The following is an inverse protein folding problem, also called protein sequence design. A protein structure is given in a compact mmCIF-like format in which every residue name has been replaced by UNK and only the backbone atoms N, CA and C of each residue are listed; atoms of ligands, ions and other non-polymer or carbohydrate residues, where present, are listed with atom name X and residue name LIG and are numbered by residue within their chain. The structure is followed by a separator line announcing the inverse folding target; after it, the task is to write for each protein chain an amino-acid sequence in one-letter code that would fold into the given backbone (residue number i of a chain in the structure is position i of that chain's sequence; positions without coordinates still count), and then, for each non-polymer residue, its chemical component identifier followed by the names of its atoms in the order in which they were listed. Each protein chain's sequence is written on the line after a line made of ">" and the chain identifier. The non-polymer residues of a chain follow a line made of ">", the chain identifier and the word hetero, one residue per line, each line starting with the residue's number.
data_IF_830402443615
#
_entry.id   IF_830402443615
#
_cell.length_a   1.000
_cell.length_b   1.000
_cell.length_c   1.000
_cell.angle_alpha   90.00
_cell.angle_beta   90.00
_cell.angle_gamma   90.00
#
_symmetry.space_group_name_H-M   'P 1'
#
loop_
_entity.id
_entity.type
_entity.pdbx_description
1 polymer ?
#
# COMPACT_ATOMS: atom_id res chain seq x y z
N UNK A 1 -11.08 -8.05 16.14
CA UNK A 1 -10.45 -6.73 15.09
C UNK A 1 -10.72 -5.55 15.68
N UNK A 2 -12.39 -5.01 15.66
CA UNK A 2 -12.42 -4.58 15.94
C UNK A 2 -12.54 -3.33 17.61
N UNK A 3 -12.46 -4.39 18.43
CA UNK A 3 -12.36 -3.90 19.49
C UNK A 3 -11.46 -2.82 20.11
N UNK A 4 -9.97 -3.84 20.84
CA UNK A 4 -8.99 -2.52 21.33
C UNK A 4 -7.46 -2.85 20.54
N UNK A 5 -7.94 -2.84 19.19
CA UNK A 5 -7.35 -2.49 18.07
C UNK A 5 -6.86 -1.30 17.28
N UNK A 6 -5.99 -0.44 16.89
CA UNK A 6 -6.01 0.77 15.99
C UNK A 6 -6.18 0.18 14.61
N UNK A 7 -7.43 0.51 13.61
CA UNK A 7 -7.60 0.07 12.76
C UNK A 7 -8.01 1.33 11.81
N UNK A 8 -7.88 1.60 10.54
CA UNK A 8 -8.19 2.30 10.07
C UNK A 8 -9.28 1.85 8.73
N UNK A 9 -10.00 2.58 8.30
CA UNK A 9 -11.25 2.52 6.96
C UNK A 9 -10.83 3.87 6.22
N UNK A 10 -10.96 3.39 5.14
CA UNK A 10 -11.14 4.16 3.97
C UNK A 10 -12.48 4.12 3.52
N UNK A 11 -13.11 5.38 3.19
CA UNK A 11 -14.37 5.47 2.78
C UNK A 11 -14.53 6.18 1.63
N UNK A 12 -14.87 5.86 0.56
CA UNK A 12 -15.15 6.24 -1.10
C UNK A 12 -16.48 6.48 -1.43
N UNK A 13 -17.09 7.41 -1.97
CA UNK A 13 -18.28 7.57 -2.57
C UNK A 13 -18.75 8.09 -4.03
N UNK A 14 -19.21 7.97 -4.58
CA UNK A 14 -19.52 8.57 -6.32
C UNK A 14 -21.16 8.13 -6.10
N UNK A 15 -21.28 8.98 -7.17
CA UNK A 15 -23.25 9.11 -7.59
C UNK A 15 -22.88 7.97 -9.28
N UNK A 16 -24.19 7.26 -9.48
CA UNK A 16 -24.28 6.30 -10.30
C UNK A 16 -24.86 7.45 -11.52
N UNK A 17 -24.50 7.15 -12.40
CA UNK A 17 -24.79 8.18 -13.89
C UNK A 17 -25.63 6.97 -14.67
N UNK A 18 -27.07 7.50 -14.96
CA UNK A 18 -28.13 6.64 -15.40
C UNK A 18 -27.26 7.36 -17.53
N UNK A 19 -26.54 8.27 -17.81
CA UNK A 19 -25.90 9.04 -19.37
C UNK A 19 -24.89 7.83 -19.57
N UNK A 20 -24.57 7.07 -19.02
CA UNK A 20 -23.62 6.38 -19.07
C UNK A 20 -21.66 6.98 -19.28
N UNK A 21 -21.86 7.96 -18.68
CA UNK A 21 -20.62 8.35 -18.39
C UNK A 21 -19.75 7.31 -17.83
N UNK A 22 -18.70 7.34 -19.10
CA UNK A 22 -17.27 6.64 -19.01
C UNK A 22 -16.22 7.17 -18.08
N UNK A 23 -16.12 7.04 -16.40
CA UNK A 23 -15.25 7.67 -15.79
C UNK A 23 -13.97 7.42 -16.14
N UNK A 24 -13.75 8.54 -16.55
CA UNK A 24 -11.94 9.09 -16.14
C UNK A 24 -11.71 8.59 -14.96
N UNK A 25 -11.58 8.04 -14.00
CA UNK A 25 -11.29 7.94 -12.62
C UNK A 25 -10.32 7.00 -12.44
N UNK A 26 -8.91 7.20 -12.27
CA UNK A 26 -7.73 6.56 -12.19
C UNK A 26 -7.72 5.58 -11.18
N UNK A 27 -8.54 5.96 -9.85
CA UNK A 27 -8.92 5.16 -8.86
C UNK A 27 -9.76 4.02 -9.19
N UNK A 28 -10.93 4.56 -10.22
CA UNK A 28 -11.95 3.48 -10.36
C UNK A 28 -10.91 2.55 -11.38
N UNK A 29 -10.12 2.77 -12.34
CA UNK A 29 -9.81 1.44 -12.91
C UNK A 29 -8.76 1.12 -12.38
N UNK A 30 -7.85 1.71 -11.33
CA UNK A 30 -7.29 0.61 -10.39
C UNK A 30 -7.96 -0.28 -9.65
N UNK A 31 -9.31 -0.12 -9.24
CA UNK A 31 -9.95 -0.75 -8.65
C UNK A 31 -10.54 -2.00 -9.75
N UNK A 32 -11.26 -1.37 -10.65
CA UNK A 32 -11.53 -2.47 -11.49
C UNK A 32 -10.11 -3.47 -12.15
N UNK A 33 -9.50 -2.92 -12.20
CA UNK A 33 -8.04 -3.82 -12.57
C UNK A 33 -8.04 -5.01 -11.40
N UNK A 34 -8.03 -4.26 -10.15
CA UNK A 34 -7.52 -5.23 -8.95
C UNK A 34 -8.73 -6.58 -8.94
N UNK A 35 -10.15 -5.96 -9.13
CA UNK A 35 -11.29 -6.96 -8.96
C UNK A 35 -10.84 -7.71 -10.04
N UNK A 36 -10.73 -7.39 -11.40
CA UNK A 36 -10.69 -8.86 -12.88
C UNK A 36 -9.44 -9.36 -12.07
N UNK A 37 -8.45 -9.45 -11.62
CA UNK A 37 -7.53 -10.34 -11.22
C UNK A 37 -7.65 -11.23 -10.54
N UNK A 38 -9.06 -11.00 -9.72
CA UNK A 38 -9.99 -12.71 -9.15
C UNK A 38 -9.75 -13.74 -10.14
N UNK A 39 -10.49 -13.44 -11.35
CA UNK A 39 -10.83 -14.40 -12.65
C UNK A 39 -12.38 -14.80 -12.22
N UNK A 40 -13.23 -14.22 -11.49
CA UNK A 40 -14.64 -14.90 -11.37
C UNK A 40 -15.46 -14.44 -11.97
N UNK A 41 -16.42 -15.12 -12.52
CA UNK A 41 -17.57 -14.70 -12.95
C UNK A 41 -18.66 -13.54 -12.59
N UNK A 42 -18.47 -13.87 -10.79
CA UNK A 42 -19.54 -13.05 -10.22
C UNK A 42 -19.02 -11.34 -9.76
N UNK A 43 -17.62 -11.75 -10.27
CA UNK A 43 -16.99 -9.93 -10.00
C UNK A 43 -17.61 -9.42 -11.07
N UNK A 44 -17.88 -9.39 -12.39
CA UNK A 44 -18.01 -8.91 -13.47
C UNK A 44 -19.85 -7.81 -13.40
N UNK A 45 -20.44 -8.33 -12.29
CA UNK A 45 -21.71 -7.04 -11.98
C UNK A 45 -20.97 -6.26 -11.14
N UNK A 46 -19.92 -6.34 -9.58
CA UNK A 46 -19.39 -5.43 -9.40
C UNK A 46 -18.28 -4.15 -10.16
N UNK A 47 -17.87 -4.98 -11.26
CA UNK A 47 -17.13 -4.05 -12.10
C UNK A 47 -17.70 -3.04 -12.57
N UNK A 48 -18.63 -3.63 -13.19
CA UNK A 48 -19.88 -2.90 -14.14
C UNK A 48 -20.40 -1.55 -13.40
N UNK A 49 -20.83 -2.19 -11.96
CA UNK A 49 -21.22 -0.82 -11.16
C UNK A 49 -20.49 0.12 -10.77
N UNK A 50 -18.99 0.04 -10.36
CA UNK A 50 -18.08 0.62 -10.30
C UNK A 50 -17.74 1.54 -12.17
N UNK A 51 -17.64 0.91 -12.95
CA UNK A 51 -17.48 1.33 -13.97
C UNK A 51 -18.79 2.91 -14.49
N UNK A 52 -20.16 2.05 -13.82
CA UNK A 52 -21.10 3.35 -13.90
C UNK A 52 -21.69 3.96 -12.77
N UNK A 53 -20.34 4.29 -11.96
CA UNK A 53 -20.30 5.15 -11.05
C UNK A 53 -19.31 6.47 -10.90
N UNK A 54 -19.52 7.75 -10.95
CA UNK A 54 -19.01 8.94 -11.21
C UNK A 54 -18.18 9.04 -9.55
N UNK A 55 -16.61 8.35 -9.91
CA UNK A 55 -15.78 8.47 -8.85
C UNK A 55 -14.61 9.56 -9.32
N UNK A 56 -14.95 10.56 -10.10
CA UNK A 56 -13.81 11.13 -10.90
C UNK A 56 -13.29 12.50 -9.40
N UNK A 57 -14.06 12.49 -8.68
CA UNK A 57 -13.97 13.74 -7.06
C UNK A 57 -12.96 12.59 -6.36
N UNK A 58 -12.57 11.51 -6.70
CA UNK A 58 -11.48 10.38 -5.73
C UNK A 58 -10.29 10.83 -7.03
N UNK A 59 -8.92 11.72 -6.00
CA UNK A 59 -7.65 11.84 -6.92
C UNK A 59 -6.98 10.94 -6.05
N UNK A 60 -6.94 9.73 -4.75
CA UNK A 60 -6.35 8.95 -5.04
C UNK A 60 -6.15 7.41 -5.26
N UNK A 61 -4.68 6.88 -5.50
CA UNK A 61 -4.31 5.71 -6.08
C UNK A 61 -4.39 4.42 -5.65
N UNK A 62 -4.89 3.50 -5.94
CA UNK A 62 -5.04 2.22 -5.24
C UNK A 62 -3.95 1.35 -6.01
N UNK A 63 -2.86 1.13 -4.85
CA UNK A 63 -1.87 -0.08 -5.00
C UNK A 63 -2.47 -1.15 -4.28
N UNK A 64 -2.14 -2.60 -5.10
CA UNK A 64 -2.95 -3.62 -4.62
C UNK A 64 -1.78 -4.88 -5.27
N UNK A 65 -1.99 -5.53 -4.51
CA UNK A 65 -0.90 -6.81 -4.72
C UNK A 65 -1.86 -8.72 -5.24
N UNK A 66 -1.13 -9.08 -6.38
CA UNK A 66 -1.99 -10.15 -6.91
C UNK A 66 -0.80 -11.69 -6.62
N UNK A 67 -2.14 -12.64 -5.85
CA UNK A 67 -0.66 -14.01 -5.78
C UNK A 67 0.18 -14.49 -7.15
N UNK A 68 1.32 -14.71 -7.60
CA UNK A 68 2.04 -14.62 -8.80
C UNK A 68 3.08 -14.35 -9.14
N UNK A 69 3.96 -14.80 -10.31
CA UNK A 69 5.17 -14.60 -10.46
C UNK A 69 4.89 -13.84 -12.02
N UNK A 70 4.70 -12.61 -11.66
CA UNK A 70 4.29 -11.54 -12.33
C UNK A 70 5.60 -11.56 -13.84
N UNK A 71 5.27 -12.03 -14.72
CA UNK A 71 6.36 -11.08 -15.89
C UNK A 71 6.41 -9.88 -16.16
N UNK A 72 7.96 -9.21 -16.96
CA UNK A 72 8.10 -8.63 -17.12
C UNK A 72 7.40 -7.25 -17.21
N UNK A 73 6.60 -7.46 -18.21
CA UNK A 73 4.73 -6.59 -18.68
C UNK A 73 4.37 -6.19 -17.57
N UNK A 74 4.01 -6.91 -16.80
CA UNK A 74 3.19 -7.03 -15.31
C UNK A 74 3.89 -6.43 -14.39
N UNK A 75 4.95 -6.38 -13.95
CA UNK A 75 6.09 -6.79 -12.89
C UNK A 75 5.29 -4.90 -12.12
N UNK A 76 5.44 -3.89 -13.21
CA UNK A 76 5.09 -2.43 -12.38
C UNK A 76 3.70 -2.36 -11.99
N UNK A 77 2.77 -3.62 -12.24
CA UNK A 77 1.19 -3.55 -11.71
C UNK A 77 1.25 -3.23 -10.42
N UNK A 78 1.80 -4.35 -9.76
CA UNK A 78 1.46 -5.03 -8.35
C UNK A 78 2.49 -4.77 -7.39
N UNK A 79 2.25 -4.48 -6.18
CA UNK A 79 2.72 -4.06 -5.20
C UNK A 79 4.17 -3.17 -5.01
N UNK A 80 5.20 -3.10 -4.22
CA UNK A 80 5.67 -1.64 -4.27
C UNK A 80 6.26 -1.99 -5.84
N UNK A 81 6.61 -2.05 -6.71
CA UNK A 81 7.19 -1.18 -8.12
C UNK A 81 5.68 -0.42 -8.79
N UNK A 82 4.60 -0.90 -8.63
CA UNK A 82 3.43 -0.10 -8.14
C UNK A 82 3.36 1.11 -7.95
N UNK A 83 3.78 0.69 -6.53
CA UNK A 83 3.72 2.16 -5.95
C UNK A 83 5.26 3.25 -6.13
N UNK A 84 6.25 2.35 -6.44
CA UNK A 84 7.32 3.08 -7.10
C UNK A 84 7.40 3.97 -8.31
N UNK A 85 6.32 3.34 -8.87
CA UNK A 85 6.00 4.15 -10.48
C UNK A 85 5.22 4.87 -10.51
N UNK A 86 4.07 5.24 -9.25
CA UNK A 86 3.17 6.16 -8.94
C UNK A 86 4.11 6.99 -8.11
N UNK A 87 5.33 6.72 -7.51
CA UNK A 87 5.80 7.85 -6.57
C UNK A 87 7.07 8.42 -7.65
N UNK A 88 7.38 7.97 -9.20
CA UNK A 88 7.75 8.70 -9.72
C UNK A 88 7.35 9.58 -10.68
N UNK A 89 6.25 9.60 -10.81
CA UNK A 89 5.42 10.47 -11.81
C UNK A 89 5.33 12.06 -10.72
N UNK A 90 5.48 12.35 -9.33
CA UNK A 90 5.32 12.77 -8.46
C UNK A 90 6.43 14.09 -8.58
N UNK A 91 5.88 15.49 -8.45
CA UNK A 91 6.94 16.45 -8.47
C UNK A 91 7.90 16.11 -7.44
N UNK A 92 8.85 16.25 -7.55
CA UNK A 92 10.20 16.61 -6.47
C UNK A 92 9.61 17.47 -5.16
N UNK A 93 10.50 17.12 -3.75
CA UNK A 93 9.59 17.51 -2.45
C UNK A 93 10.83 18.83 -2.50
N UNK A 94 10.39 19.81 -2.22
CA UNK A 94 11.58 21.47 -1.95
C UNK A 94 12.67 20.75 -1.46
N UNK A 95 13.63 21.38 -1.85
CA UNK A 95 15.22 21.26 -1.29
C UNK A 95 15.01 20.81 0.37
N UNK A 96 14.40 21.96 1.29
CA UNK A 96 14.64 21.90 2.67
C UNK A 96 13.84 20.79 3.05
N UNK A 97 12.26 20.03 2.29
CA UNK A 97 12.10 19.01 2.84
C UNK A 97 12.10 18.03 3.40
N UNK A 98 11.87 17.72 4.70
CA UNK A 98 12.04 16.58 5.56
C UNK A 98 12.14 15.19 4.88
N UNK A 99 13.04 14.19 4.42
CA UNK A 99 12.95 13.36 3.89
C UNK A 99 12.83 12.11 4.58
N UNK A 100 11.94 11.50 5.19
CA UNK A 100 11.64 10.71 5.79
C UNK A 100 10.11 9.74 5.87
N UNK A 101 10.93 8.47 5.52
CA UNK A 101 10.16 7.13 5.18
C UNK A 101 9.72 6.62 6.37
N UNK A 102 8.18 6.35 6.72
CA UNK A 102 8.11 5.97 7.97
C UNK A 102 7.38 4.87 7.74
N UNK A 103 7.25 3.58 8.06
CA UNK A 103 6.71 2.82 7.87
C UNK A 103 6.37 2.04 8.97
N UNK A 104 4.69 1.33 9.12
CA UNK A 104 4.38 1.14 10.25
C UNK A 104 3.00 0.13 10.02
N UNK A 105 3.75 -1.40 10.20
CA UNK A 105 3.11 -2.48 10.27
C UNK A 105 2.95 -3.38 11.74
N UNK A 106 2.20 -4.21 11.30
CA UNK A 106 1.76 -5.33 12.76
C UNK A 106 2.60 -6.72 12.37
N UNK A 107 3.01 -6.67 11.72
CA UNK A 107 4.21 -7.98 11.23
C UNK A 107 5.10 -7.92 10.23
N UNK A 108 6.19 -8.49 10.68
CA UNK A 108 7.23 -8.20 9.72
C UNK A 108 8.02 -9.46 9.32
N UNK A 109 8.10 -10.12 7.98
CA UNK A 109 8.58 -11.57 7.90
C UNK A 109 10.07 -11.40 7.61
N UNK A 110 10.42 -12.52 6.92
CA UNK A 110 12.09 -12.67 6.77
C UNK A 110 12.87 -11.52 5.96
N UNK A 111 13.31 -11.22 6.39
CA UNK A 111 14.07 -10.54 5.60
C UNK A 111 15.47 -10.53 5.26
N UNK A 112 16.14 -11.56 4.91
CA UNK A 112 17.22 -12.09 3.92
C UNK A 112 17.36 -14.21 3.73
N UNK A 113 18.67 -14.01 4.03
CA UNK A 113 18.84 -15.44 3.46
C UNK A 113 19.28 -16.57 4.61
N UNK A 114 19.03 -16.37 5.77
CA UNK A 114 19.04 -17.54 6.85
C UNK A 114 18.15 -18.14 6.88
N UNK A 115 17.92 -19.34 6.83
CA UNK A 115 16.34 -20.15 6.84
C UNK A 115 16.75 -20.89 7.98
N UNK A 116 17.29 -20.96 9.16
CA UNK A 116 17.74 -22.37 9.87
C UNK A 116 17.32 -21.33 11.37
N UNK A 117 16.75 -20.07 11.31
CA UNK A 117 16.93 -19.57 12.88
C UNK A 117 15.43 -18.88 12.87
N UNK A 118 14.64 -18.79 14.25
CA UNK A 118 13.61 -17.97 14.12
C UNK A 118 13.69 -16.63 12.93
N UNK A 119 12.58 -16.10 12.94
CA UNK A 119 12.46 -14.89 12.11
C UNK A 119 12.77 -13.42 12.31
N UNK A 120 12.81 -13.27 13.57
CA UNK A 120 13.26 -12.52 14.55
C UNK A 120 15.36 -12.22 14.88
N UNK A 121 15.46 -13.35 15.02
CA UNK A 121 16.94 -13.54 15.43
C UNK A 121 17.92 -13.53 13.91
N UNK A 122 17.39 -13.87 12.76
CA UNK A 122 17.79 -13.26 11.34
C UNK A 122 18.24 -11.98 10.90
N UNK A 123 17.27 -11.33 11.55
CA UNK A 123 17.34 -9.67 11.16
C UNK A 123 17.38 -8.72 12.57
N UNK A 124 18.62 -8.55 13.47
CA UNK A 124 19.08 -8.17 14.49
C UNK A 124 18.80 -6.57 14.43
N UNK A 125 19.07 -6.03 13.00
CA UNK A 125 19.52 -4.88 12.74
C UNK A 125 18.12 -3.83 12.51
N UNK A 126 16.88 -4.46 12.25
CA UNK A 126 15.72 -4.22 12.56
C UNK A 126 15.45 -3.53 13.60
N UNK A 127 16.44 -4.02 15.11
CA UNK A 127 15.94 -3.11 16.71
C UNK A 127 16.59 -1.63 16.40
N UNK A 128 17.37 -1.54 15.70
CA UNK A 128 18.12 0.00 15.39
C UNK A 128 17.29 0.74 14.87
N UNK A 129 16.35 0.28 13.69
CA UNK A 129 15.47 0.95 12.91
C UNK A 129 13.70 1.28 13.68
N UNK A 130 13.61 0.13 14.87
CA UNK A 130 12.48 -0.23 14.86
C UNK A 130 12.13 1.11 15.78
N UNK A 131 11.00 2.14 15.80
CA UNK A 131 10.15 2.58 16.98
C UNK A 131 9.01 1.97 17.68
N UNK A 132 8.73 2.70 19.06
CA UNK A 132 7.64 2.57 20.09
C UNK A 132 6.91 2.56 18.55
N UNK A 133 5.55 2.23 19.39
CA UNK A 133 3.71 2.69 19.12
C UNK A 133 3.64 3.70 19.54
N UNK A 134 3.01 4.89 19.02
CA UNK A 134 2.35 5.93 19.94
C UNK A 134 1.62 6.66 19.33
N UNK A 135 0.37 6.56 20.15
CA UNK A 135 -0.49 7.46 19.58
C UNK A 135 -1.74 8.11 20.62
N UNK A 136 -0.72 9.02 21.15
CA UNK A 136 -1.64 10.05 22.01
C UNK A 136 -2.09 10.99 21.74
N UNK A 137 -2.33 11.59 20.95
CA UNK A 137 -2.95 12.88 20.01
C UNK A 137 -4.53 11.89 19.73
N UNK A 138 -4.53 10.75 19.39
CA UNK A 138 -5.61 9.91 19.22
C UNK A 138 -6.10 8.75 20.35
N UNK A 139 -5.41 9.24 21.57
CA UNK A 139 -5.59 8.39 22.79
C UNK A 139 -5.50 6.39 22.49
N UNK A 140 -4.76 6.50 21.54
CA UNK A 140 -4.38 5.19 21.13
C UNK A 140 -2.85 4.48 21.49
N UNK A 141 -2.13 5.19 22.14
CA UNK A 141 -1.25 4.33 22.46
C UNK A 141 -1.52 3.02 23.11
N UNK A 142 -2.28 2.78 24.08
CA UNK A 142 -2.55 1.26 24.35
C UNK A 142 -2.88 0.43 23.70
N UNK A 143 -3.76 1.20 22.12
CA UNK A 143 -4.61 0.11 21.22
C UNK A 143 -3.45 -0.31 20.30
N UNK A 144 -2.94 -1.65 20.21
CA UNK A 144 -2.21 -2.15 19.43
C UNK A 144 -2.87 -1.62 17.79
N UNK A 145 -1.06 -0.96 17.26
CA UNK A 145 -2.10 -0.79 15.61
C UNK A 145 -2.12 -1.98 14.29
N UNK A 146 -3.06 -2.40 14.43
CA UNK A 146 -3.04 -3.67 13.24
C UNK A 146 -3.40 -2.97 12.18
N UNK A 147 -3.82 -1.58 11.77
CA UNK A 147 -3.52 -0.76 10.57
C UNK A 147 -2.18 -0.73 10.41
N UNK A 148 -1.89 -0.85 8.71
CA UNK A 148 -0.22 -0.70 8.52
C UNK A 148 -0.33 0.45 7.59
N UNK A 149 0.52 1.49 7.57
CA UNK A 149 0.61 2.66 7.29
C UNK A 149 2.09 2.95 6.38
N UNK A 150 1.92 3.56 5.39
CA UNK A 150 3.29 3.86 4.65
C UNK A 150 3.36 5.53 4.46
N UNK A 151 3.95 6.17 5.51
CA UNK A 151 4.15 7.83 4.80
C UNK A 151 5.58 8.66 4.70
N UNK A 152 5.67 9.25 3.97
CA UNK A 152 6.34 10.01 2.99
C UNK A 152 6.39 11.19 3.71
N UNK A 153 7.27 12.16 4.50
CA UNK A 153 6.76 13.20 5.37
C UNK A 153 6.84 14.51 4.57
N UNK A 154 6.72 14.54 2.85
CA UNK A 154 5.86 15.38 2.21
C UNK A 154 5.01 14.79 1.61
N UNK A 155 4.32 13.33 1.75
CA UNK A 155 3.53 12.81 1.18
C UNK A 155 2.59 11.79 1.83
N UNK A 156 1.43 12.30 2.05
CA UNK A 156 0.49 11.11 2.70
C UNK A 156 -0.14 9.86 1.12
N UNK A 157 0.70 9.11 1.51
CA UNK A 157 0.25 7.38 1.13
C UNK A 157 -0.44 7.15 1.85
N UNK A 158 -2.19 6.98 1.94
CA UNK A 158 -2.85 5.68 2.43
C UNK A 158 -2.74 4.79 1.59
N UNK A 159 -1.71 3.35 1.63
CA UNK A 159 -1.64 2.52 0.72
C UNK A 159 -2.58 1.98 1.24
N UNK A 160 -4.08 1.19 1.00
CA UNK A 160 -4.87 0.11 1.37
C UNK A 160 -4.73 -0.74 0.50
N UNK A 161 -3.51 -1.73 1.04
CA UNK A 161 -3.26 -3.10 0.58
C UNK A 161 -3.88 -4.20 0.68
N UNK A 162 -5.55 -3.63 -0.73
CA UNK A 162 -6.21 -4.92 -0.68
C UNK A 162 -4.91 -5.99 -1.08
N UNK A 163 -4.62 -6.98 -0.49
CA UNK A 163 -4.67 -8.02 -0.50
C UNK A 163 -5.28 -9.33 0.23
N UNK A 164 -6.34 -10.25 -0.44
CA UNK A 164 -6.70 -11.47 0.37
C UNK A 164 -5.65 -12.63 -0.13
N UNK A 165 -5.41 -12.89 1.02
CA UNK A 165 -4.31 -13.92 1.41
C UNK A 165 -3.05 -13.41 2.56
N UNK A 166 -3.52 -13.37 3.71
CA UNK A 166 -2.64 -12.63 4.42
C UNK A 166 -2.51 -11.40 4.40
N UNK A 167 -2.82 -10.36 4.64
CA UNK A 167 -2.14 -8.97 5.49
C UNK A 167 -0.94 -9.06 4.96
N UNK A 168 -0.68 -8.00 4.20
CA UNK A 168 1.02 -7.57 3.63
C UNK A 168 2.31 -7.77 5.17
N UNK A 169 2.72 -9.24 5.55
CA UNK A 169 3.61 -9.04 6.28
C UNK A 169 5.07 -8.29 5.53
N UNK A 170 5.64 -7.44 6.05
CA UNK A 170 7.18 -7.06 5.29
C UNK A 170 7.86 -8.20 5.30
N UNK A 171 7.42 -8.56 3.38
CA UNK A 171 8.44 -10.06 3.27
C UNK A 171 8.96 -9.52 1.91
N UNK A 172 10.53 -10.01 2.41
CA UNK A 172 11.49 -10.17 1.56
C UNK A 172 11.99 -8.39 0.68
N UNK A 173 10.81 -8.22 0.08
CA UNK A 173 11.03 -7.07 -1.22
C UNK A 173 11.26 -5.63 -0.42
N UNK A 174 11.57 -5.14 0.62
CA UNK A 174 11.82 -4.24 0.90
C UNK A 174 13.69 -4.21 0.93
N UNK A 175 14.21 -4.64 1.16
CA UNK A 175 15.56 -4.57 0.71
C UNK A 175 15.96 -4.12 -0.50
N UNK A 176 15.29 -4.57 -1.75
CA UNK A 176 15.81 -3.61 -2.65
C UNK A 176 15.35 -2.59 -3.06
N UNK A 177 14.25 -1.83 -2.23
CA UNK A 177 13.20 -0.84 -2.50
C UNK A 177 13.46 -0.07 -1.39
N UNK A 178 14.80 -0.28 -0.55
CA UNK A 178 15.19 0.70 0.49
C UNK A 178 17.07 0.82 -0.28
N UNK A 179 17.63 0.37 -0.65
CA UNK A 179 18.43 -0.01 -1.44
C UNK A 179 18.41 1.53 -2.84
N UNK A 180 17.55 0.73 -3.63
CA UNK A 180 17.05 1.87 -4.64
C UNK A 180 16.62 3.06 -4.02
N UNK A 181 15.99 3.00 -2.78
CA UNK A 181 15.60 4.56 -2.42
C UNK A 181 16.76 5.56 -1.81
N UNK A 182 17.95 4.72 -1.14
CA UNK A 182 19.44 5.26 -0.93
C UNK A 182 20.08 5.81 -2.05
N UNK A 183 20.26 4.59 -3.04
CA UNK A 183 20.83 5.47 -4.19
C UNK A 183 20.29 6.79 -4.98
N UNK A 184 18.99 6.47 -4.88
CA UNK A 184 18.54 8.34 -5.13
C UNK A 184 18.82 9.17 -4.29
N UNK A 185 18.93 9.22 -3.26
CA UNK A 185 19.57 10.09 -2.39
C UNK A 185 21.13 10.09 -2.06
N UNK A 186 21.64 9.65 -2.59
CA UNK A 186 23.52 10.05 -2.52
C UNK A 186 24.10 10.53 -3.85
N UNK A 187 23.51 11.18 -4.44
CA UNK A 187 23.68 12.10 -5.50
C UNK A 187 22.85 13.41 -5.22
#
# INVERSE_FOLDING_TARGET
>A
DWDQKTQCFYYASGYFSDEGVSTQSEFAKDLCDYLSEYHLSDITYWIDRIKNCDLSGISDRLVFSVPGYHQASRMNKFGHPSLSRLLRDRPDPKQDSRRLFLAQCSSIGSLGDKREESTSKRQPWLREIMCKWRSEAKGRSKAMPHVKVRHLHSFQLVSIILSFYKSISLVRMFYRFFAKIMEFSLD
#
